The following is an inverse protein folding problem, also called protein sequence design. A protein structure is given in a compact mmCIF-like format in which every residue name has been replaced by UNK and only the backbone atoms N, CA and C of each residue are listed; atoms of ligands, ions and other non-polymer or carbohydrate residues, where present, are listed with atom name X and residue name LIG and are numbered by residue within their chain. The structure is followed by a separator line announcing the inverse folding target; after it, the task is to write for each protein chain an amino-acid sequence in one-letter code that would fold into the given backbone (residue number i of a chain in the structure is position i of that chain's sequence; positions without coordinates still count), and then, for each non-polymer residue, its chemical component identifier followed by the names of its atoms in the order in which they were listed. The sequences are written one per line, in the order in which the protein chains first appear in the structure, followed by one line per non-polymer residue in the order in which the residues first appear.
data_IF_480784822532
#
_entry.id   IF_480784822532
#
_cell.length_a   1.000
_cell.length_b   1.000
_cell.length_c   1.000
_cell.angle_alpha   90.00
_cell.angle_beta   90.00
_cell.angle_gamma   90.00
#
_symmetry.space_group_name_H-M   'P 1'
#
loop_
_entity.id
_entity.type
_entity.pdbx_description
1 polymer ?
#
# COMPACT_ATOMS: atom_id res chain seq x y z
N UNK A 1 43.56 -51.50 -27.99
CA UNK A 1 43.89 -50.95 -26.77
C UNK A 1 42.76 -49.78 -26.08
N UNK A 2 42.03 -50.43 -25.43
CA UNK A 2 40.97 -49.48 -24.81
C UNK A 2 39.75 -48.57 -25.41
N UNK A 3 38.83 -48.99 -25.40
CA UNK A 3 37.52 -48.78 -25.89
C UNK A 3 36.74 -47.52 -25.54
N UNK A 4 35.21 -47.24 -25.87
CA UNK A 4 34.03 -46.85 -25.12
C UNK A 4 34.30 -45.40 -24.80
N UNK A 5 33.45 -44.60 -26.20
CA UNK A 5 32.63 -43.43 -25.92
C UNK A 5 30.91 -43.90 -26.02
N UNK A 6 30.09 -44.45 -25.57
CA UNK A 6 28.54 -45.02 -25.46
C UNK A 6 27.68 -43.69 -25.13
N UNK A 7 27.70 -42.56 -25.98
CA UNK A 7 26.64 -41.72 -25.95
C UNK A 7 25.15 -41.78 -25.07
N UNK A 8 25.30 -41.87 -23.84
CA UNK A 8 23.62 -42.25 -22.67
C UNK A 8 22.85 -41.55 -23.16
N UNK A 9 20.97 -42.18 -23.44
CA UNK A 9 20.46 -41.17 -24.18
C UNK A 9 19.74 -40.89 -22.48
N UNK A 10 20.30 -41.71 -21.49
CA UNK A 10 19.56 -41.12 -20.31
C UNK A 10 19.44 -39.80 -19.52
N UNK A 11 20.83 -38.83 -20.45
CA UNK A 11 21.11 -37.17 -19.52
C UNK A 11 20.11 -36.25 -20.24
N UNK A 12 19.03 -36.47 -21.22
CA UNK A 12 18.19 -35.50 -21.65
C UNK A 12 17.25 -35.68 -21.04
N UNK A 13 16.48 -36.77 -20.74
CA UNK A 13 15.05 -37.46 -19.70
C UNK A 13 14.96 -36.99 -18.57
N UNK A 14 16.38 -36.94 -17.69
CA UNK A 14 16.61 -36.24 -16.28
C UNK A 14 16.48 -34.81 -16.25
N UNK A 15 16.81 -34.16 -17.57
CA UNK A 15 16.80 -32.55 -17.78
C UNK A 15 14.95 -32.10 -17.56
N UNK A 16 13.72 -32.49 -18.70
CA UNK A 16 12.75 -32.33 -18.83
C UNK A 16 11.82 -33.19 -17.46
N UNK A 17 12.23 -34.63 -16.92
CA UNK A 17 11.55 -34.76 -15.50
C UNK A 17 12.04 -33.59 -14.52
N UNK A 18 13.12 -33.16 -14.29
CA UNK A 18 13.76 -32.00 -13.41
C UNK A 18 12.79 -30.60 -13.55
N UNK A 19 12.59 -30.24 -14.96
CA UNK A 19 11.88 -29.25 -15.32
C UNK A 19 10.54 -29.34 -15.30
N UNK A 20 9.43 -30.71 -15.61
CA UNK A 20 8.13 -31.19 -14.59
C UNK A 20 8.15 -30.93 -13.57
N UNK A 21 9.30 -31.54 -12.76
CA UNK A 21 8.80 -31.73 -11.52
C UNK A 21 9.41 -30.22 -10.68
N UNK A 22 9.67 -29.43 -11.21
CA UNK A 22 10.04 -27.85 -11.12
C UNK A 22 7.97 -26.91 -11.63
N UNK A 23 8.15 -27.60 -12.67
CA UNK A 23 7.07 -26.94 -12.75
C UNK A 23 5.47 -27.52 -12.41
N UNK A 24 5.81 -28.76 -11.52
CA UNK A 24 4.55 -29.08 -10.68
C UNK A 24 4.60 -28.94 -8.94
N UNK A 25 5.96 -28.58 -8.98
CA UNK A 25 6.17 -27.99 -7.37
C UNK A 25 5.38 -26.20 -7.70
N UNK A 26 6.01 -25.85 -8.87
CA UNK A 26 5.10 -24.54 -8.71
C UNK A 26 3.57 -24.73 -8.75
N UNK A 27 3.27 -25.53 -9.43
CA UNK A 27 1.67 -26.22 -9.38
C UNK A 27 1.34 -26.22 -8.07
N UNK A 28 1.79 -26.68 -7.44
CA UNK A 28 1.52 -27.20 -5.70
C UNK A 28 1.50 -26.44 -5.18
N UNK A 29 2.22 -25.02 -4.68
CA UNK A 29 2.24 -23.94 -4.43
C UNK A 29 1.22 -23.08 -4.57
N UNK A 30 0.82 -23.04 -5.57
CA UNK A 30 -0.83 -22.61 -5.99
C UNK A 30 -1.85 -23.43 -5.73
N UNK A 31 -1.89 -24.28 -4.93
CA UNK A 31 -2.78 -24.75 -4.09
C UNK A 31 -2.47 -24.08 -2.20
N UNK A 32 -1.33 -23.82 -2.15
CA UNK A 32 -1.52 -22.91 -0.80
C UNK A 32 -1.93 -21.98 -0.37
N UNK A 33 -2.13 -21.74 0.50
CA UNK A 33 -3.19 -20.40 0.89
C UNK A 33 -2.12 -19.72 0.79
N UNK A 34 -2.80 -18.45 0.08
CA UNK A 34 -1.56 -16.83 0.18
C UNK A 34 -0.63 -17.02 1.72
N UNK A 35 0.84 -17.15 0.99
CA UNK A 35 1.82 -16.87 2.95
C UNK A 35 1.07 -15.64 3.28
N UNK A 36 0.39 -15.83 4.52
CA UNK A 36 0.22 -14.69 5.31
C UNK A 36 1.75 -14.31 6.19
N UNK A 37 2.08 -13.02 5.80
CA UNK A 37 3.46 -12.56 6.75
C UNK A 37 2.36 -13.17 8.29
N UNK A 38 3.83 -13.51 8.84
CA UNK A 38 3.39 -14.04 10.40
C UNK A 38 3.69 -12.51 11.58
N UNK A 39 2.17 -12.40 12.00
CA UNK A 39 2.22 -11.16 12.70
C UNK A 39 2.59 -11.80 14.21
N UNK A 40 3.63 -10.62 14.18
CA UNK A 40 4.37 -11.10 15.57
C UNK A 40 3.28 -10.97 16.85
N UNK A 41 2.72 -11.75 17.06
CA UNK A 41 2.18 -11.87 18.35
C UNK A 41 2.36 -11.34 19.57
N UNK A 42 1.56 -10.20 19.78
CA UNK A 42 1.63 -9.28 20.61
C UNK A 42 1.31 -9.83 22.19
N UNK A 43 2.30 -10.36 22.99
CA UNK A 43 2.16 -10.85 24.12
C UNK A 43 3.30 -10.05 24.80
N UNK A 44 4.54 -9.74 24.41
CA UNK A 44 5.63 -9.16 25.18
C UNK A 44 6.00 -7.69 24.79
N UNK A 45 6.44 -7.09 26.05
CA UNK A 45 6.44 -5.86 25.86
C UNK A 45 8.04 -5.30 25.40
N UNK A 46 8.86 -6.61 24.70
CA UNK A 46 10.52 -6.72 24.39
C UNK A 46 10.13 -5.96 22.95
N UNK A 47 8.61 -5.98 22.43
CA UNK A 47 8.95 -6.47 20.23
C UNK A 47 9.39 -4.72 19.85
N UNK A 48 9.92 -3.90 20.72
CA UNK A 48 9.95 -2.66 20.19
C UNK A 48 10.81 -2.32 19.45
N UNK A 49 11.20 -3.01 18.32
CA UNK A 49 12.41 -3.58 17.40
C UNK A 49 12.62 -1.42 17.41
N UNK A 50 14.26 -1.59 17.35
CA UNK A 50 14.69 -0.63 16.84
C UNK A 50 16.04 -0.41 15.88
N UNK A 51 15.52 0.22 14.64
CA UNK A 51 16.75 -0.15 13.60
C UNK A 51 17.10 1.35 13.12
N UNK A 52 18.17 1.07 13.26
CA UNK A 52 19.46 2.91 13.11
C UNK A 52 18.97 3.06 11.90
N UNK A 53 18.20 4.66 11.60
CA UNK A 53 18.36 5.55 9.77
C UNK A 53 19.72 5.70 10.26
N UNK A 54 20.55 4.92 9.11
CA UNK A 54 21.78 5.78 8.71
C UNK A 54 23.15 6.64 9.37
N UNK A 55 24.18 5.65 9.41
CA UNK A 55 25.51 6.86 9.91
C UNK A 55 25.67 7.40 9.48
N UNK A 56 24.91 8.42 9.40
CA UNK A 56 25.52 9.80 8.83
C UNK A 56 26.44 10.67 8.87
N UNK A 57 27.86 10.52 9.13
CA UNK A 57 28.88 11.52 9.85
C UNK A 57 28.62 11.54 11.32
N UNK A 58 28.93 10.72 12.37
CA UNK A 58 29.37 11.20 13.47
C UNK A 58 28.90 11.63 14.55
N UNK A 59 27.94 12.18 14.78
CA UNK A 59 27.01 12.18 16.00
C UNK A 59 25.72 11.42 15.89
N UNK A 60 25.43 10.91 17.02
CA UNK A 60 24.14 10.20 17.19
C UNK A 60 23.39 8.90 16.53
N UNK A 61 23.40 7.47 16.65
CA UNK A 61 22.33 7.26 16.25
C UNK A 61 20.99 7.39 16.53
N UNK A 62 20.35 7.80 15.49
CA UNK A 62 18.72 7.98 15.26
C UNK A 62 17.88 6.96 15.09
N UNK A 63 17.69 6.13 16.59
CA UNK A 63 16.91 4.87 16.69
C UNK A 63 15.84 4.64 16.15
N UNK A 64 14.82 4.83 15.29
CA UNK A 64 13.26 4.44 14.60
C UNK A 64 12.54 3.64 15.57
N UNK A 65 12.06 3.86 16.31
CA UNK A 65 11.14 2.63 17.03
C UNK A 65 9.94 2.50 16.35
N UNK A 66 9.15 1.32 16.10
CA UNK A 66 7.93 0.37 15.48
C UNK A 66 7.36 0.66 16.06
N UNK A 67 5.85 1.11 15.81
CA UNK A 67 4.64 0.73 16.77
C UNK A 67 3.96 -0.64 16.32
N UNK A 68 3.47 -1.20 17.13
CA UNK A 68 2.62 -2.07 16.38
C UNK A 68 1.86 -2.22 15.60
N UNK A 69 1.53 -3.04 14.67
CA UNK A 69 1.29 -3.19 13.49
C UNK A 69 -0.46 -2.81 14.20
N UNK A 70 -1.05 -1.81 13.14
CA UNK A 70 -2.60 -1.94 13.10
C UNK A 70 -3.41 -2.80 12.30
N UNK A 71 -2.59 -3.39 11.66
CA UNK A 71 -3.18 -4.47 10.45
C UNK A 71 -3.27 -5.78 11.56
N UNK A 72 -4.45 -6.69 11.30
CA UNK A 72 -4.92 -7.97 11.89
C UNK A 72 -3.97 -9.35 10.76
N UNK A 73 -3.31 -8.92 9.29
CA UNK A 73 -2.66 -9.77 8.41
C UNK A 73 -2.32 -9.04 6.98
N UNK A 74 -0.83 -9.65 6.54
CA UNK A 74 -0.93 -9.05 5.26
C UNK A 74 -0.76 -9.90 3.91
N UNK A 75 -0.97 -9.88 3.09
CA UNK A 75 -1.05 -11.52 2.43
C UNK A 75 -0.44 -10.00 0.86
N UNK A 76 0.63 -10.97 0.25
CA UNK A 76 1.01 -10.02 -0.88
C UNK A 76 1.08 -10.60 -2.19
N UNK A 77 1.24 -9.76 -3.14
CA UNK A 77 0.71 -10.41 -4.45
C UNK A 77 1.83 -9.65 -5.91
N UNK A 78 1.60 -10.55 -6.45
CA UNK A 78 2.57 -9.69 -7.84
C UNK A 78 1.45 -9.17 -8.47
N UNK A 79 1.97 -8.28 -9.51
CA UNK A 79 1.13 -7.42 -10.60
C UNK A 79 0.74 -9.11 -11.70
N UNK A 80 -0.27 -9.07 -12.17
CA UNK A 80 -1.30 -10.33 -12.53
C UNK A 80 -0.56 -10.72 -13.90
N UNK A 81 -0.43 -11.92 -14.47
CA UNK A 81 -0.02 -12.28 -15.47
C UNK A 81 -0.59 -12.13 -16.85
N UNK A 82 -0.77 -11.64 -18.32
CA UNK A 82 -1.92 -11.25 -18.77
C UNK A 82 -2.79 -12.44 -18.89
N UNK A 83 -2.60 -13.65 -19.16
CA UNK A 83 -3.35 -15.03 -19.07
C UNK A 83 -4.98 -14.82 -17.98
N UNK A 84 -4.35 -14.40 -16.65
CA UNK A 84 -5.61 -14.71 -15.71
C UNK A 84 -6.37 -12.86 -15.99
N UNK A 85 -5.54 -12.38 -16.68
CA UNK A 85 -6.43 -11.23 -16.97
C UNK A 85 -7.55 -11.72 -17.53
N UNK A 86 -6.93 -12.23 -19.02
CA UNK A 86 -7.85 -12.81 -20.04
C UNK A 86 -8.93 -13.78 -19.60
N UNK A 87 -8.24 -14.37 -19.04
CA UNK A 87 -9.16 -14.85 -17.93
C UNK A 87 -10.38 -14.57 -17.45
N UNK A 88 -10.36 -13.56 -16.60
CA UNK A 88 -10.88 -13.19 -15.20
C UNK A 88 -12.32 -12.40 -16.68
N UNK A 89 -11.54 -11.99 -17.57
CA UNK A 89 -12.38 -10.85 -18.63
C UNK A 89 -13.34 -11.97 -19.39
N UNK A 90 -12.84 -12.87 -19.66
CA UNK A 90 -13.65 -13.62 -20.30
C UNK A 90 -14.79 -14.74 -19.44
N UNK A 91 -14.65 -14.93 -18.18
CA UNK A 91 -15.54 -14.80 -17.05
C UNK A 91 -16.83 -13.74 -16.81
N UNK A 92 -16.01 -12.92 -16.80
CA UNK A 92 -17.14 -11.58 -16.82
C UNK A 92 -18.02 -11.74 -17.95
N UNK A 93 -17.60 -11.69 -18.56
CA UNK A 93 -18.59 -12.18 -20.20
C UNK A 93 -19.67 -12.34 -20.10
N UNK A 94 -18.92 -14.05 -19.80
CA UNK A 94 -19.73 -15.21 -19.61
C UNK A 94 -21.20 -14.98 -18.27
N UNK A 95 -20.75 -14.45 -17.27
CA UNK A 95 -21.52 -14.26 -16.22
C UNK A 95 -22.41 -13.18 -15.85
N UNK A 96 -22.86 -12.30 -17.29
CA UNK A 96 -23.59 -11.30 -17.66
C UNK A 96 -23.21 -10.16 -16.80
N UNK A 97 -21.91 -9.53 -16.02
CA UNK A 97 -21.65 -8.66 -14.84
C UNK A 97 -21.99 -9.08 -13.55
N UNK A 98 -22.70 -10.61 -13.64
CA UNK A 98 -22.07 -10.78 -11.86
C UNK A 98 -21.22 -11.12 -11.56
N UNK A 99 -20.15 -11.57 -11.93
CA UNK A 99 -19.02 -12.01 -11.50
C UNK A 99 -18.03 -10.68 -10.86
N UNK A 100 -18.30 -9.63 -12.16
CA UNK A 100 -17.40 -8.19 -11.28
C UNK A 100 -18.47 -7.24 -10.16
N UNK A 101 -19.81 -7.75 -10.10
CA UNK A 101 -19.98 -7.47 -8.99
C UNK A 101 -19.73 -7.99 -7.52
N UNK A 102 -19.39 -9.40 -7.88
CA UNK A 102 -19.14 -9.95 -6.83
C UNK A 102 -17.84 -10.08 -6.59
N UNK A 103 -17.15 -10.10 -7.47
CA UNK A 103 -15.37 -8.73 -7.16
C UNK A 103 -15.49 -7.74 -6.38
N UNK A 104 -16.54 -7.35 -6.80
CA UNK A 104 -16.56 -5.78 -5.75
C UNK A 104 -16.56 -5.86 -4.32
N UNK A 105 -17.68 -6.75 -4.41
CA UNK A 105 -17.94 -7.08 -2.78
C UNK A 105 -16.74 -7.78 -2.23
N UNK A 106 -16.26 -8.60 -2.90
CA UNK A 106 -15.57 -9.70 -2.26
C UNK A 106 -13.82 -8.81 -2.75
N UNK A 107 -13.18 -8.29 -2.24
CA UNK A 107 -11.87 -8.08 -2.79
C UNK A 107 -11.04 -8.91 -3.25
N UNK A 108 -11.16 -10.38 -1.76
CA UNK A 108 -10.02 -11.39 -1.61
C UNK A 108 -10.32 -11.98 -3.21
N UNK A 109 -11.75 -12.24 -3.84
CA UNK A 109 -11.98 -12.98 -4.86
C UNK A 109 -11.41 -12.46 -6.38
N UNK A 110 -11.46 -11.07 -6.02
CA UNK A 110 -10.99 -10.20 -7.08
C UNK A 110 -9.32 -10.28 -6.92
N UNK A 111 -8.76 -10.31 -5.93
CA UNK A 111 -6.88 -10.68 -5.83
C UNK A 111 -7.06 -11.92 -5.79
N UNK A 112 -7.42 -13.17 -5.87
CA UNK A 112 -7.22 -14.58 -5.97
C UNK A 112 -7.61 -14.68 -7.71
N UNK A 113 -8.71 -13.87 -8.27
CA UNK A 113 -8.92 -14.43 -9.86
C UNK A 113 -7.60 -13.65 -10.82
N UNK A 114 -7.32 -12.42 -9.97
CA UNK A 114 -6.18 -11.35 -11.26
C UNK A 114 -4.66 -11.47 -10.57
N UNK A 115 -4.60 -11.55 -8.69
CA UNK A 115 -3.02 -11.71 -8.54
C UNK A 115 -2.45 -13.10 -8.23
N UNK A 116 -1.27 -12.72 -8.78
CA UNK A 116 -0.30 -14.22 -7.55
C UNK A 116 0.10 -13.54 -6.37
N UNK A 117 -0.27 -15.02 -5.15
CA UNK A 117 0.26 -14.48 -4.55
C UNK A 117 1.79 -14.60 -4.26
N UNK A 118 2.44 -14.33 -3.02
CA UNK A 118 3.48 -14.08 -3.41
C UNK A 118 4.31 -13.94 -1.54
N UNK A 119 5.43 -14.92 -1.00
CA UNK A 119 6.26 -15.42 -0.28
C UNK A 119 7.24 -14.09 0.46
N UNK A 120 7.48 -13.33 -1.13
CA UNK A 120 8.72 -12.53 0.31
C UNK A 120 7.94 -11.14 -0.63
N UNK A 121 8.33 -9.76 0.45
CA UNK A 121 8.05 -8.36 0.19
C UNK A 121 8.89 -7.79 -0.42
N UNK A 122 9.98 -8.40 -1.48
CA UNK A 122 10.98 -7.71 -2.37
C UNK A 122 10.21 -7.44 -3.40
N UNK A 123 9.70 -8.72 -3.90
CA UNK A 123 8.77 -8.39 -5.26
C UNK A 123 7.64 -8.34 -5.34
N UNK A 124 7.37 -7.63 -4.02
CA UNK A 124 5.94 -7.44 -4.06
C UNK A 124 5.23 -6.27 -4.72
N UNK A 125 4.24 -6.33 -5.38
CA UNK A 125 3.67 -4.75 -6.18
C UNK A 125 2.67 -4.43 -5.56
N UNK A 126 1.54 -5.36 -4.86
CA UNK A 126 0.45 -5.13 -4.03
C UNK A 126 0.15 -5.69 -2.74
N UNK A 127 -0.09 -4.89 -1.77
CA UNK A 127 -0.19 -5.68 -0.61
C UNK A 127 -1.16 -5.48 -0.46
N UNK A 128 -2.63 -6.68 0.26
CA UNK A 128 -3.52 -6.68 0.53
C UNK A 128 -3.53 -6.33 2.04
N UNK A 129 -3.88 -5.64 2.76
CA UNK A 129 -4.22 -5.27 4.46
C UNK A 129 -5.43 -5.78 4.72
N UNK A 130 -5.34 -6.77 5.65
CA UNK A 130 -6.79 -7.01 6.43
C UNK A 130 -6.89 -5.99 7.57
N UNK A 131 -8.33 -5.75 7.53
CA UNK A 131 -8.23 -4.43 9.08
C UNK A 131 -8.42 -5.66 10.35
N UNK A 132 -7.63 -4.84 11.48
CA UNK A 132 -8.25 -5.37 12.51
C UNK A 132 -9.42 -5.46 13.48
N UNK A 133 -10.29 -3.95 12.73
CA UNK A 133 -11.90 -3.78 13.61
C UNK A 133 -12.77 -4.40 12.70
N UNK A 134 -12.43 -4.69 11.34
CA UNK A 134 -13.38 -5.35 10.92
C UNK A 134 -12.81 -6.99 10.38
N UNK A 135 -13.90 -8.28 10.81
CA UNK A 135 -13.60 -8.77 10.33
C UNK A 135 -14.31 -9.45 8.65
N UNK A 136 -13.18 -9.50 7.80
CA UNK A 136 -13.34 -9.93 6.55
C UNK A 136 -12.67 -8.37 5.09
N UNK A 137 -12.67 -7.16 5.85
CA UNK A 137 -12.35 -5.96 4.67
C UNK A 137 -11.18 -6.18 4.31
N UNK A 138 -10.54 -6.28 3.24
CA UNK A 138 -9.40 -6.26 2.63
C UNK A 138 -9.23 -4.76 1.45
N UNK A 139 -8.24 -4.35 2.14
CA UNK A 139 -7.92 -2.86 1.11
C UNK A 139 -6.32 -3.12 0.38
N UNK A 140 -6.27 -3.21 -0.96
CA UNK A 140 -5.46 -3.07 -2.04
C UNK A 140 -4.65 -1.99 -2.07
N UNK A 141 -3.36 -2.20 -1.58
CA UNK A 141 -2.48 -0.43 -1.27
C UNK A 141 -1.34 -1.27 -2.13
N UNK A 142 -0.83 -0.41 -3.36
CA UNK A 142 0.18 -0.73 -3.48
C UNK A 142 1.55 -0.22 -3.03
N UNK A 143 3.00 -1.22 -3.19
CA UNK A 143 4.30 -1.30 -2.74
C UNK A 143 5.32 0.24 -3.23
N UNK A 144 5.14 1.07 -3.05
CA UNK A 144 5.95 2.13 -3.37
C UNK A 144 7.63 1.76 -3.19
N UNK A 145 8.55 2.16 -4.43
CA UNK A 145 10.44 1.63 -3.92
C UNK A 145 10.70 3.29 -4.60
N UNK A 146 11.97 3.50 -3.56
CA UNK A 146 12.50 4.69 -4.28
C UNK A 146 13.17 3.98 -5.42
N UNK A 147 13.26 4.86 -6.29
CA UNK A 147 14.04 4.71 -7.69
C UNK A 147 15.38 4.54 -7.87
N UNK A 148 16.06 3.43 -7.43
CA UNK A 148 17.45 3.15 -7.38
C UNK A 148 17.85 4.46 -8.85
N UNK A 149 19.10 5.41 -8.01
CA UNK A 149 19.47 6.29 -8.78
C UNK A 149 20.92 5.28 -9.55
N UNK A 150 20.47 5.10 -10.49
CA UNK A 150 21.81 3.97 -11.25
C UNK A 150 23.36 5.38 -11.27
N UNK A 151 24.05 4.81 -10.18
CA UNK A 151 25.17 4.66 -10.81
C UNK A 151 26.08 6.09 -11.41
N UNK A 152 26.14 7.09 -10.64
CA UNK A 152 27.62 7.88 -11.25
C UNK A 152 28.72 8.62 -9.97
N UNK A 153 28.26 8.18 -8.45
CA UNK A 153 29.36 9.03 -7.37
C UNK A 153 29.33 7.64 -6.73
N UNK A 154 30.77 7.12 -6.47
CA UNK A 154 31.25 5.63 -5.82
C UNK A 154 31.09 5.71 -4.29
N UNK A 155 30.43 6.59 -3.64
CA UNK A 155 30.08 6.45 -2.34
C UNK A 155 28.65 5.92 -1.77
N UNK A 156 28.73 4.56 -1.99
CA UNK A 156 27.69 3.91 -1.15
C UNK A 156 25.92 4.19 -2.22
N UNK A 157 25.81 2.51 -2.34
CA UNK A 157 24.25 2.72 -3.13
C UNK A 157 23.45 3.16 -2.55
N UNK A 158 22.61 3.78 -3.00
CA UNK A 158 21.14 4.52 -1.65
C UNK A 158 20.21 2.97 -1.98
N UNK A 159 20.29 2.95 -0.30
CA UNK A 159 19.52 2.02 0.34
C UNK A 159 18.15 2.15 -0.31
N UNK A 160 17.85 0.67 -1.47
CA UNK A 160 16.12 0.94 -2.01
C UNK A 160 15.07 0.56 -0.91
N UNK A 161 14.85 1.79 -0.78
CA UNK A 161 13.62 1.61 0.27
C UNK A 161 12.40 0.98 -0.44
N UNK A 162 11.59 0.04 0.43
CA UNK A 162 10.45 -0.24 0.20
C UNK A 162 9.28 0.12 1.17
N UNK A 163 8.30 0.71 0.72
CA UNK A 163 7.49 0.86 1.60
C UNK A 163 6.32 1.03 1.42
N UNK A 164 4.97 1.31 1.92
CA UNK A 164 3.74 1.22 1.40
C UNK A 164 2.56 1.93 2.55
N UNK A 165 1.74 2.47 2.16
CA UNK A 165 1.03 3.74 3.01
C UNK A 165 -0.08 3.31 3.38
N UNK A 166 -0.74 2.92 4.55
CA UNK A 166 -1.51 2.10 4.73
C UNK A 166 -2.65 2.89 5.99
N UNK A 167 -3.37 3.86 5.99
CA UNK A 167 -4.52 4.76 6.80
C UNK A 167 -3.49 6.09 7.39
N UNK A 168 -2.61 6.29 6.49
CA UNK A 168 -1.90 7.74 6.41
C UNK A 168 -0.63 6.83 7.64
N UNK A 169 -0.66 5.93 7.90
CA UNK A 169 0.77 5.24 8.49
C UNK A 169 1.38 4.28 7.20
N UNK A 170 2.90 5.04 6.87
CA UNK A 170 4.18 4.54 6.59
C UNK A 170 4.27 2.92 7.29
N UNK A 171 4.54 2.18 6.70
CA UNK A 171 4.84 0.70 6.91
C UNK A 171 6.30 -0.32 5.63
N UNK A 172 7.30 0.46 6.51
CA UNK A 172 8.67 -0.07 5.50
C UNK A 172 8.64 -1.48 5.78
N UNK A 173 9.80 -2.19 4.78
CA UNK A 173 10.02 -3.88 4.56
C UNK A 173 11.32 -3.30 5.50
N UNK A 174 10.87 -4.39 6.23
CA UNK A 174 12.71 -4.72 6.99
C UNK A 174 13.17 -6.37 6.35
N UNK A 175 14.26 -6.40 5.93
CA UNK A 175 15.13 -7.30 5.68
C UNK A 175 15.31 -8.53 6.35
N UNK A 176 15.66 -8.24 7.84
CA UNK A 176 15.97 -8.92 8.66
C UNK A 176 14.74 -9.79 9.58
N UNK A 177 13.60 -9.42 9.30
CA UNK A 177 12.06 -9.84 9.72
C UNK A 177 11.09 -10.39 8.40
N UNK A 178 12.07 -10.17 7.19
CA UNK A 178 11.00 -10.09 5.98
C UNK A 178 9.73 -9.95 6.47
N UNK A 179 9.57 -8.56 6.79
CA UNK A 179 7.83 -8.39 7.41
C UNK A 179 8.11 -6.97 7.27
N UNK A 180 6.65 -6.05 7.27
CA UNK A 180 6.59 -4.93 6.68
C UNK A 180 6.09 -4.44 8.59
N UNK A 181 6.98 -3.68 8.63
CA UNK A 181 6.52 -2.83 10.34
C UNK A 181 6.48 -1.23 10.08
N UNK A 182 5.56 -0.79 10.93
CA UNK A 182 5.03 0.40 11.08
C UNK A 182 5.98 1.36 11.70
N UNK A 183 6.36 2.57 11.44
CA UNK A 183 7.31 3.63 11.44
C UNK A 183 6.84 4.41 12.52
N UNK A 184 7.27 4.34 13.68
CA UNK A 184 7.10 5.30 14.68
C UNK A 184 7.60 6.97 14.41
N UNK A 185 6.87 8.14 14.51
CA UNK A 185 7.70 9.27 14.03
C UNK A 185 7.98 9.86 15.81
N UNK A 186 7.90 8.94 17.15
CA UNK A 186 9.24 8.66 17.63
C UNK A 186 10.38 8.72 17.62
N UNK A 187 11.65 9.84 17.74
CA UNK A 187 12.71 9.68 18.26
C UNK A 187 13.13 9.36 19.45
N UNK A 188 13.74 7.67 19.58
CA UNK A 188 14.20 7.46 20.49
C UNK A 188 16.10 7.47 20.62
N UNK A 189 16.97 8.10 21.69
CA UNK A 189 18.48 7.78 21.83
C UNK A 189 18.52 9.46 22.47
N UNK A 190 17.89 10.21 22.74
CA UNK A 190 18.60 11.53 23.27
C UNK A 190 18.12 11.20 24.78
N UNK A 191 18.39 10.31 25.58
CA UNK A 191 18.44 10.33 27.19
C UNK A 191 19.23 10.76 27.99
N UNK A 192 20.26 11.41 27.31
CA UNK A 192 21.32 12.40 28.35
C UNK A 192 20.78 14.15 28.44
N UNK A 193 20.59 14.84 29.37
CA UNK A 193 20.36 16.26 29.05
C UNK A 193 21.24 17.23 28.02
N UNK A 194 22.60 16.82 28.12
CA UNK A 194 23.80 17.57 27.42
C UNK A 194 23.53 16.86 26.08
N UNK A 195 23.77 15.74 25.56
CA UNK A 195 22.85 15.59 23.82
C UNK A 195 21.33 16.50 24.08
N UNK A 196 20.53 16.77 24.59
CA UNK A 196 19.35 17.21 24.25
C UNK A 196 19.66 18.78 24.19
N UNK A 197 20.22 19.27 25.10
CA UNK A 197 21.24 20.72 24.90
C UNK A 197 21.43 20.98 23.82
N UNK A 198 22.45 20.05 23.45
CA UNK A 198 23.37 20.30 22.17
C UNK A 198 22.78 20.41 20.71
N UNK A 199 21.23 19.30 21.01
CA UNK A 199 21.11 19.31 19.75
C UNK A 199 19.68 20.59 19.79
N UNK A 200 19.35 21.05 20.54
CA UNK A 200 18.40 22.15 20.85
C UNK A 200 19.24 23.31 20.36
N UNK A 201 20.23 23.50 20.40
CA UNK A 201 21.67 25.13 19.97
C UNK A 201 22.02 24.26 18.71
N UNK A 202 22.15 23.07 18.26
CA UNK A 202 22.66 22.77 16.50
C UNK A 202 21.75 22.99 15.81
N UNK A 203 20.34 22.52 15.98
CA UNK A 203 19.55 21.53 14.93
C UNK A 203 19.96 20.41 14.43
N UNK A 204 19.12 19.98 13.40
CA UNK A 204 19.38 19.13 12.21
C UNK A 204 20.57 19.49 11.63
N UNK A 205 20.99 18.46 10.88
CA UNK A 205 22.13 18.82 9.94
C UNK A 205 20.99 18.36 8.78
N UNK A 206 21.48 19.08 7.47
CA UNK A 206 20.91 19.41 5.98
C UNK A 206 20.90 17.91 5.71
N UNK A 207 21.57 17.21 5.66
CA UNK A 207 21.84 16.09 4.92
C UNK A 207 21.03 14.89 6.02
N UNK A 208 20.89 15.30 7.32
CA UNK A 208 20.00 14.54 8.55
C UNK A 208 18.43 14.49 8.04
N UNK A 209 18.22 16.00 8.24
CA UNK A 209 16.65 16.52 7.57
C UNK A 209 16.70 16.27 6.00
N UNK A 210 17.54 15.74 5.15
CA UNK A 210 17.28 14.93 4.07
C UNK A 210 17.36 13.61 4.17
N UNK A 211 17.44 12.87 4.55
CA UNK A 211 17.48 11.04 5.14
C UNK A 211 16.19 11.08 5.73
N UNK A 212 15.87 12.01 6.80
CA UNK A 212 14.88 11.73 7.27
C UNK A 212 13.24 12.19 6.76
N UNK A 213 13.48 13.41 5.37
CA UNK A 213 12.50 13.44 4.76
C UNK A 213 12.44 12.25 3.54
N UNK A 214 13.34 11.62 3.24
CA UNK A 214 12.89 10.30 2.42
C UNK A 214 12.37 9.12 2.95
N UNK A 215 12.68 9.07 4.67
CA UNK A 215 12.28 8.14 5.44
C UNK A 215 10.88 8.54 5.53
N UNK A 216 10.48 9.52 6.26
CA UNK A 216 8.52 10.07 6.74
C UNK A 216 8.22 10.63 5.41
N UNK A 217 8.56 10.68 4.33
CA UNK A 217 8.14 11.90 3.65
C UNK A 217 8.16 13.43 4.03
N UNK A 218 7.27 13.79 3.15
CA UNK A 218 7.03 15.61 2.92
C UNK A 218 6.26 15.37 4.19
N UNK A 219 5.97 16.71 5.19
CA UNK A 219 4.80 17.08 6.04
C UNK A 219 4.02 17.71 5.20
N UNK A 220 3.31 17.16 4.75
CA UNK A 220 1.72 17.51 3.77
C UNK A 220 1.01 16.27 3.83
N UNK A 221 -0.35 16.95 4.42
CA UNK A 221 -1.38 16.03 4.56
C UNK A 221 -2.49 16.02 2.91
N UNK A 222 -2.02 15.17 1.86
CA UNK A 222 -2.19 14.90 0.63
C UNK A 222 -4.01 14.14 0.66
N UNK A 223 -5.01 14.97 0.38
CA UNK A 223 -6.32 14.04 0.32
C UNK A 223 -6.54 14.11 -1.04
N UNK A 224 -6.59 12.92 -1.46
CA UNK A 224 -6.53 12.66 -3.21
C UNK A 224 -8.35 12.70 -3.27
N UNK A 225 -8.21 13.60 -4.39
CA UNK A 225 -9.84 13.56 -4.99
C UNK A 225 -10.20 12.63 -5.65
N UNK A 226 -11.19 12.49 -5.32
CA UNK A 226 -11.91 10.78 -6.01
C UNK A 226 -12.40 11.75 -6.97
N UNK A 227 -12.33 11.51 -8.16
CA UNK A 227 -13.31 11.91 -9.40
C UNK A 227 -14.92 11.73 -9.35
N UNK A 228 -15.73 12.26 -9.69
CA UNK A 228 -17.05 12.06 -9.83
C UNK A 228 -17.84 10.88 -9.78
N UNK A 229 -17.09 10.14 -11.14
CA UNK A 229 -17.71 9.13 -11.53
C UNK A 229 -17.19 8.06 -11.04
N UNK A 230 -16.40 7.57 -10.08
CA UNK A 230 -15.84 6.84 -9.35
C UNK A 230 -16.53 6.62 -7.94
N UNK A 231 -16.90 8.03 -7.04
CA UNK A 231 -18.37 8.06 -5.82
C UNK A 231 -19.54 7.52 -6.70
N UNK A 232 -19.82 8.25 -7.83
CA UNK A 232 -21.15 7.63 -8.77
C UNK A 232 -21.17 6.08 -8.37
N UNK A 233 -20.05 5.57 -9.15
CA UNK A 233 -19.96 4.14 -9.00
C UNK A 233 -20.27 3.48 -8.33
N UNK A 234 -19.50 3.53 -7.20
CA UNK A 234 -19.83 3.36 -5.62
C UNK A 234 -21.00 3.59 -4.69
N UNK A 235 -21.59 4.39 -5.03
CA UNK A 235 -23.00 4.71 -4.83
C UNK A 235 -24.36 3.30 -5.47
N UNK A 236 -24.09 3.80 -6.98
CA UNK A 236 -24.51 2.90 -7.85
C UNK A 236 -25.36 1.40 -7.54
N UNK A 237 -23.09 1.25 -6.74
CA UNK A 237 -23.31 -0.32 -6.95
C UNK A 237 -24.03 -0.98 -5.33
N UNK A 238 -24.48 0.24 -4.63
CA UNK A 238 -24.71 -0.15 -3.49
C UNK A 238 -26.29 -0.92 -3.29
N UNK A 239 -26.20 -1.97 -2.71
CA UNK A 239 -27.02 -3.16 -3.03
C UNK A 239 -28.85 -2.42 -2.60
N UNK A 240 -28.82 -1.15 -1.88
CA UNK A 240 -30.07 -0.40 -2.26
C UNK A 240 -30.42 -0.43 -3.69
N UNK A 241 -29.88 0.94 -4.37
CA UNK A 241 -29.80 1.30 -6.09
C UNK A 241 -29.83 -0.15 -6.71
N UNK A 242 -28.92 -1.32 -6.61
CA UNK A 242 -29.42 -2.09 -7.33
C UNK A 242 -30.94 -2.88 -7.48
N UNK A 243 -31.15 -3.17 -6.13
CA UNK A 243 -32.40 -3.89 -5.95
C UNK A 243 -33.78 -2.82 -6.58
N UNK A 244 -33.28 -1.83 -6.67
CA UNK A 244 -34.23 -0.50 -6.69
C UNK A 244 -34.30 -0.29 -8.05
N UNK A 245 -33.18 -0.50 -9.04
CA UNK A 245 -33.13 -0.40 -10.20
C UNK A 245 -34.00 -2.12 -10.96
N UNK A 246 -33.43 -3.11 -10.13
CA UNK A 246 -34.24 -4.16 -10.86
C UNK A 246 -35.89 -4.16 -10.45
N UNK A 247 -36.10 -3.70 -9.05
CA UNK A 247 -37.89 -3.02 -9.27
C UNK A 247 -38.26 -1.98 -10.19
N UNK A 248 -37.87 -1.45 -10.52
CA UNK A 248 -38.18 -0.25 -11.35
C UNK A 248 -38.21 -0.49 -12.49
N UNK A 249 -36.96 -1.72 -13.10
CA UNK A 249 -37.36 -2.38 -14.33
C UNK A 249 -38.17 -3.22 -14.73
N UNK A 250 -38.92 -3.89 -13.43
CA UNK A 250 -39.95 -4.86 -13.60
C UNK A 250 -41.25 -4.54 -13.44
N UNK A 251 -41.51 -2.97 -13.02
CA UNK A 251 -42.74 -2.03 -12.71
C UNK A 251 -42.59 -1.16 -14.15
N UNK A 252 -41.87 -1.08 -15.17
CA UNK A 252 -41.62 -0.92 -16.64
C UNK A 252 -42.28 -1.97 -17.21
N UNK A 253 -41.91 -3.18 -17.08
CA UNK A 253 -42.42 -4.71 -18.13
C UNK A 253 -43.47 -4.71 -17.64
N UNK A 254 -44.06 -4.50 -16.47
CA UNK A 254 -45.71 -4.96 -15.92
C UNK A 254 -46.38 -3.61 -16.74
N UNK A 255 -45.92 -2.53 -17.35
CA UNK A 255 -46.22 -1.22 -18.31
C UNK A 255 -47.08 -0.24 -16.82
N UNK A 256 -46.49 -0.37 -15.89
CA UNK A 256 -46.65 0.44 -14.78
C UNK A 256 -45.88 1.95 -14.74
N UNK A 257 -45.67 2.50 -15.97
CA UNK A 257 -44.77 4.20 -16.20
C UNK A 257 -44.86 4.85 -15.19
N UNK A 258 -46.12 5.43 -14.70
CA UNK A 258 -46.10 6.86 -14.28
C UNK A 258 -44.96 6.73 -12.68
N UNK A 259 -45.83 5.62 -12.03
CA UNK A 259 -45.10 5.04 -10.90
C UNK A 259 -43.68 5.06 -11.51
N UNK A 260 -43.13 4.16 -12.03
CA UNK A 260 -41.59 3.75 -12.14
C UNK A 260 -40.71 5.39 -12.63
N UNK A 261 -41.25 6.24 -13.60
CA UNK A 261 -40.93 7.26 -14.13
C UNK A 261 -40.72 8.26 -12.72
N UNK A 262 -41.51 8.60 -11.89
CA UNK A 262 -41.59 9.18 -10.60
C UNK A 262 -40.24 8.59 -9.61
N UNK A 263 -40.38 7.40 -9.42
CA UNK A 263 -39.53 6.66 -8.47
C UNK A 263 -37.61 6.82 -9.19
N UNK A 264 -38.20 7.01 -10.46
CA UNK A 264 -36.54 6.82 -11.19
C UNK A 264 -36.18 8.30 -11.11
N UNK A 265 -36.80 9.23 -10.82
CA UNK A 265 -37.02 11.02 -10.98
C UNK A 265 -36.45 10.98 -9.76
N UNK A 266 -37.01 10.67 -8.64
CA UNK A 266 -36.66 11.19 -7.17
C UNK A 266 -35.67 10.27 -6.79
N UNK A 267 -34.81 9.22 -7.66
CA UNK A 267 -33.76 8.23 -7.21
C UNK A 267 -32.32 9.22 -7.91
N UNK A 268 -32.57 9.45 -8.65
CA UNK A 268 -31.81 10.48 -9.29
C UNK A 268 -31.34 11.68 -9.00
N UNK A 269 -32.41 12.49 -8.72
CA UNK A 269 -32.80 13.34 -7.90
C UNK A 269 -31.59 13.36 -6.92
N UNK A 270 -31.45 12.61 -5.83
CA UNK A 270 -31.43 11.81 -4.35
C UNK A 270 -29.85 11.52 -4.51
N UNK A 271 -29.19 10.59 -5.03
CA UNK A 271 -28.22 9.86 -5.70
C UNK A 271 -27.52 11.48 -6.44
N UNK A 272 -27.95 12.28 -7.17
CA UNK A 272 -27.05 13.36 -7.73
C UNK A 272 -26.76 14.43 -7.00
N UNK A 273 -27.74 14.66 -5.57
CA UNK A 273 -28.14 15.92 -4.74
C UNK A 273 -26.52 15.39 -3.62
N UNK A 274 -26.77 13.75 -3.15
CA UNK A 274 -25.69 13.34 -2.23
C UNK A 274 -24.32 13.11 -2.41
N UNK A 275 -24.22 12.38 -4.00
CA UNK A 275 -22.69 12.76 -4.64
C UNK A 275 -22.44 14.44 -4.74
N UNK A 276 -22.79 15.19 -5.46
CA UNK A 276 -22.78 17.41 -5.32
C UNK A 276 -21.93 17.40 -4.34
N UNK A 277 -22.98 17.33 -3.18
CA UNK A 277 -22.63 17.40 -1.45
C UNK A 277 -21.16 16.87 -0.93
N UNK A 278 -20.98 15.22 -1.50
CA UNK A 278 -19.76 14.85 -1.06
C UNK A 278 -18.85 15.20 -1.57
N UNK A 279 -18.65 15.50 -2.85
CA UNK A 279 -17.83 16.21 -4.10
C UNK A 279 -17.40 17.72 -2.91
N UNK A 280 -18.48 18.26 -2.93
CA UNK A 280 -17.83 19.73 -2.26
C UNK A 280 -17.62 19.41 -1.14
N UNK A 281 -18.08 18.96 -0.11
CA UNK A 281 -17.24 18.84 0.76
C UNK A 281 -15.78 18.31 1.06
N UNK A 282 -15.85 17.04 -0.05
CA UNK A 282 -14.21 16.63 -0.29
C UNK A 282 -13.36 17.91 -0.43
N UNK A 283 -13.90 18.67 -1.93
CA UNK A 283 -13.51 19.89 -2.05
C UNK A 283 -13.10 20.81 -1.19
N UNK A 284 -13.68 21.15 -0.51
CA UNK A 284 -13.66 22.18 0.67
C UNK A 284 -12.82 21.89 1.91
N UNK A 285 -12.51 20.82 1.94
CA UNK A 285 -11.64 20.17 3.31
C UNK A 285 -9.92 20.07 2.59
N UNK A 286 -9.81 20.25 1.19
CA UNK A 286 -8.90 19.89 0.25
C UNK A 286 -8.55 21.26 0.19
N UNK A 287 -9.11 22.18 -0.11
CA UNK A 287 -9.07 23.66 0.32
C UNK A 287 -8.25 24.37 1.55
N UNK A 288 -9.03 23.73 2.65
CA UNK A 288 -8.41 24.00 3.57
C UNK A 288 -7.09 23.46 4.09
N UNK A 289 -6.59 22.38 3.36
CA UNK A 289 -5.45 22.04 3.65
C UNK A 289 -3.74 22.37 2.58
N UNK A 290 -4.55 23.01 1.68
CA UNK A 290 -3.50 23.72 0.70
C UNK A 290 -3.07 24.91 0.96
N UNK A 291 -2.30 25.06 2.59
CA UNK A 291 -1.71 25.88 2.95
C UNK A 291 -0.68 25.66 2.77
N UNK A 292 -0.33 26.02 1.37
CA UNK A 292 1.63 25.47 1.10
C UNK A 292 2.26 27.22 1.21
N UNK A 293 1.90 28.02 1.18
CA UNK A 293 2.47 28.77 1.47
C UNK A 293 2.88 29.14 2.92
N UNK A 294 2.53 28.33 3.81
CA UNK A 294 3.03 28.68 5.40
C UNK A 294 4.50 28.06 5.53
N UNK A 295 5.12 29.47 5.80
CA UNK A 295 6.40 29.53 5.73
C UNK A 295 7.13 29.30 7.51
N UNK A 296 7.84 28.27 7.40
CA UNK A 296 8.10 28.38 9.39
C UNK A 296 9.76 28.40 9.32
N UNK A 297 9.98 28.92 10.57
CA UNK A 297 11.46 29.17 11.01
C UNK A 297 12.24 27.64 11.88
N UNK A 298 13.06 27.49 10.94
CA UNK A 298 13.71 26.37 11.63
C UNK A 298 14.96 26.69 12.09
N UNK A 299 15.62 25.70 12.91
CA UNK A 299 17.11 25.82 13.07
C UNK A 299 17.57 24.45 12.39
N UNK A 300 18.50 24.74 11.77
CA UNK A 300 19.50 24.18 10.76
C UNK A 300 20.94 24.14 10.91
N UNK A 301 22.08 23.42 11.22
CA UNK A 301 23.44 23.86 10.85
C UNK A 301 23.68 24.92 11.70
N UNK A 302 22.99 25.51 13.16
CA UNK A 302 22.85 26.11 14.02
C UNK A 302 22.54 27.65 12.95
N UNK A 303 21.69 27.45 12.19
CA UNK A 303 21.02 28.94 11.53
C UNK A 303 19.75 28.81 11.60
N UNK A 304 19.11 29.94 11.57
CA UNK A 304 17.78 30.06 11.05
C UNK A 304 17.31 30.44 10.10
N UNK A 305 17.03 29.09 9.79
CA UNK A 305 16.17 29.02 8.07
C UNK A 305 14.96 29.21 7.73
N UNK A 306 14.43 30.16 6.82
CA UNK A 306 12.58 29.81 6.63
C UNK A 306 12.66 28.29 5.48
N UNK A 307 12.22 27.46 6.13
CA UNK A 307 11.64 26.67 5.57
C UNK A 307 10.05 26.22 5.21
N UNK A 308 9.77 25.68 4.24
CA UNK A 308 8.04 25.70 3.93
C UNK A 308 7.60 24.70 4.92
N UNK A 309 6.32 24.22 5.37
CA UNK A 309 5.72 23.64 6.34
C UNK A 309 6.30 22.22 5.79
N UNK A 310 6.00 21.64 4.30
CA UNK A 310 5.79 20.68 3.65
C UNK A 310 7.16 19.93 4.03
N UNK A 311 8.72 20.94 4.07
CA UNK A 311 9.66 20.00 4.54
C UNK A 311 10.20 19.77 5.54
N UNK A 312 9.26 20.36 7.08
CA UNK A 312 9.47 20.36 8.43
C UNK A 312 9.74 18.13 8.08
N UNK A 313 10.67 18.15 9.31
CA UNK A 313 10.88 16.70 9.97
C UNK A 313 10.88 16.62 11.08
N UNK A 314 10.38 15.26 11.35
CA UNK A 314 10.74 14.86 13.22
C UNK A 314 11.74 15.06 13.76
N UNK A 315 10.95 15.69 14.70
CA UNK A 315 12.59 16.34 15.96
C UNK A 315 12.93 17.59 15.59
N UNK A 316 13.00 18.40 14.41
CA UNK A 316 13.21 19.86 14.13
C UNK A 316 12.66 20.88 14.75
N UNK A 317 13.50 21.62 14.90
CA UNK A 317 13.75 22.70 15.79
C UNK A 317 13.15 23.98 15.38
N UNK A 318 11.77 24.53 15.51
CA UNK A 318 11.23 25.93 15.30
C UNK A 318 11.72 26.98 16.05
#
# INVERSE_FOLDING_TARGET
MNPDNLTDPAHLHLGEMKKRSSDAEDSATLLDAPATCPVDDTSDPACVGSVDMLRCGGSGITSVLFLPSEYRSIRLYRAATWWKQALYSVLCVTSFGVLPLLAYYMPLLHAACTLTPLSSGVFATVVLVQRRDSTGSWEAVPVQRTPTTSADDGVNPPEQLIWFTFRKHRYMYDDSTTSFRRISATLHGVTSSDALRSRLTSGHSDEMAGALLRYFGPNALEIALLPAHHVLMEKLLHPFYLFQLTSVALWLYEAYWSYSILILAMTVGSVGYEVATQLLNTKKLHNLMHMDDVVVHVRRNHQHLCVPATALVVGGIL
#
